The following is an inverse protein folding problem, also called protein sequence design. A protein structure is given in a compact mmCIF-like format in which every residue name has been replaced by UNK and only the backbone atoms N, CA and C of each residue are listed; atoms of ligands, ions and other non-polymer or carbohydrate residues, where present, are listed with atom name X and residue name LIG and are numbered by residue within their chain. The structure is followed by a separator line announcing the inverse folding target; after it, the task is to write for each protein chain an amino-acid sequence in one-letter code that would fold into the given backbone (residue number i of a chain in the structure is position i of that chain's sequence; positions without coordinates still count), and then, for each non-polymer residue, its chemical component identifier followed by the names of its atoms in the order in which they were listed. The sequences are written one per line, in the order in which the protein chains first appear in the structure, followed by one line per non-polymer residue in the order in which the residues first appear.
data_IF_719623868453
#
_entry.id   IF_719623868453
#
_cell.length_a   1.000
_cell.length_b   1.000
_cell.length_c   1.000
_cell.angle_alpha   90.00
_cell.angle_beta   90.00
_cell.angle_gamma   90.00
#
_symmetry.space_group_name_H-M   'P 1'
#
loop_
_entity.id
_entity.type
_entity.pdbx_description
1 polymer ?
#
# COMPACT_ATOMS: atom_id res chain seq x y z
N UNK A 1 26.22 -8.99 -2.69
CA UNK A 1 24.78 -8.59 -3.35
C UNK A 1 24.23 -7.82 -2.90
N UNK A 2 23.91 -6.44 -2.94
CA UNK A 2 22.70 -5.53 -2.06
C UNK A 2 21.99 -5.86 -3.26
N UNK A 3 20.75 -7.10 -2.47
CA UNK A 3 19.23 -6.98 -3.48
C UNK A 3 18.83 -5.20 -3.14
N UNK A 4 18.96 -4.45 -4.28
CA UNK A 4 18.04 -3.17 -4.69
C UNK A 4 16.78 -3.54 -4.31
N UNK A 5 16.37 -2.92 -3.27
CA UNK A 5 14.83 -3.39 -2.84
C UNK A 5 13.94 -1.66 -3.61
N UNK A 6 12.82 -1.83 -3.46
CA UNK A 6 11.93 -0.95 -3.85
C UNK A 6 11.92 0.08 -2.15
N UNK A 7 11.58 0.88 -2.63
CA UNK A 7 11.48 1.79 -1.22
C UNK A 7 10.67 3.28 -2.07
N UNK A 8 9.75 4.10 -1.00
CA UNK A 8 9.12 4.90 -1.24
C UNK A 8 9.31 6.00 -0.32
N UNK A 9 8.55 7.14 -0.88
CA UNK A 9 8.91 8.39 -0.27
C UNK A 9 7.09 9.14 -0.48
N UNK A 10 7.16 9.46 1.57
CA UNK A 10 5.64 10.12 1.24
C UNK A 10 5.93 11.65 1.05
N UNK A 11 5.11 12.01 0.42
CA UNK A 11 4.71 13.50 -0.53
C UNK A 11 3.98 14.17 0.69
N UNK A 12 4.43 15.58 0.91
CA UNK A 12 3.95 16.92 2.22
C UNK A 12 2.63 16.61 1.91
N UNK A 13 1.62 16.45 3.10
CA UNK A 13 -0.30 16.33 2.85
C UNK A 13 -0.09 17.92 2.54
N UNK A 14 -1.64 18.12 1.56
CA UNK A 14 -2.01 19.27 1.11
C UNK A 14 -3.00 19.34 1.75
N UNK A 15 -3.61 20.41 2.53
CA UNK A 15 -4.86 20.80 2.69
C UNK A 15 -5.72 21.63 1.69
N UNK A 16 -6.65 21.04 1.01
CA UNK A 16 -7.60 21.53 0.20
C UNK A 16 -8.91 21.43 0.23
N UNK A 17 -9.43 22.53 0.23
CA UNK A 17 -10.94 22.76 0.31
C UNK A 17 -11.64 22.01 2.32
N UNK A 18 -10.71 22.88 3.03
CA UNK A 18 -10.88 21.73 4.18
C UNK A 18 -11.02 20.11 4.70
N UNK A 19 -10.27 19.73 3.62
CA UNK A 19 -9.75 18.29 3.30
C UNK A 19 -8.23 18.23 3.06
N UNK A 20 -7.69 17.24 3.80
CA UNK A 20 -6.23 17.09 3.47
C UNK A 20 -6.15 15.79 2.81
N UNK A 21 -5.03 15.83 1.98
CA UNK A 21 -4.99 15.22 0.51
C UNK A 21 -3.60 14.54 0.46
N UNK A 22 -2.89 13.59 0.38
CA UNK A 22 -1.53 13.28 0.33
C UNK A 22 -1.13 12.31 -0.96
N UNK A 23 0.23 11.98 -1.35
CA UNK A 23 0.39 11.22 -2.46
C UNK A 23 2.03 10.41 -1.66
N UNK A 24 2.38 9.66 -2.43
CA UNK A 24 3.64 8.80 -2.18
C UNK A 24 3.92 8.91 -3.41
N UNK A 25 5.33 8.61 -3.50
CA UNK A 25 6.04 7.98 -4.93
C UNK A 25 7.21 6.73 -4.50
N UNK A 26 6.66 5.58 -5.05
CA UNK A 26 7.40 4.38 -4.91
C UNK A 26 8.88 4.54 -5.97
N UNK A 27 10.13 4.29 -5.65
CA UNK A 27 11.39 4.47 -5.55
C UNK A 27 11.80 2.96 -6.56
N UNK A 28 11.89 2.82 -7.79
CA UNK A 28 12.34 1.49 -8.39
C UNK A 28 13.99 1.03 -7.86
N UNK A 29 14.48 -0.40 -7.54
CA UNK A 29 15.69 -0.11 -7.09
C UNK A 29 16.68 0.33 -8.32
N UNK A 30 17.11 0.97 -7.96
CA UNK A 30 18.33 1.96 -9.18
C UNK A 30 17.45 2.63 -10.02
N UNK A 31 16.35 3.44 -9.62
CA UNK A 31 15.89 4.26 -9.93
C UNK A 31 16.93 6.15 -10.06
N UNK A 32 17.28 6.19 -11.34
CA UNK A 32 18.06 7.41 -11.65
C UNK A 32 17.37 8.86 -11.00
N UNK A 33 17.82 9.82 -10.97
CA UNK A 33 16.97 11.41 -10.60
C UNK A 33 16.54 11.66 -11.89
N UNK A 34 16.12 10.85 -13.17
CA UNK A 34 15.63 11.34 -14.05
C UNK A 34 14.53 10.67 -14.27
N UNK A 35 14.39 9.67 -13.69
CA UNK A 35 12.93 8.37 -13.45
C UNK A 35 12.65 8.34 -11.77
N UNK A 36 12.10 8.97 -11.67
CA UNK A 36 12.48 9.18 -9.69
C UNK A 36 10.92 8.04 -8.89
N UNK A 37 10.60 7.10 -9.90
CA UNK A 37 10.05 6.37 -9.87
C UNK A 37 8.26 6.81 -9.99
N UNK A 38 7.27 5.67 -9.61
CA UNK A 38 5.72 5.96 -9.95
C UNK A 38 5.28 6.74 -8.54
N UNK A 39 4.62 8.21 -9.20
CA UNK A 39 4.33 8.82 -8.06
C UNK A 39 2.65 8.12 -8.32
N UNK A 40 2.09 8.12 -6.85
CA UNK A 40 0.13 7.49 -6.27
C UNK A 40 -0.24 8.45 -5.67
N UNK A 41 -1.02 9.33 -6.04
CA UNK A 41 -2.36 10.18 -5.21
C UNK A 41 -2.94 9.49 -4.46
N UNK A 42 -3.20 9.79 -3.50
CA UNK A 42 -4.16 8.79 -2.65
C UNK A 42 -5.48 10.31 -2.93
N UNK A 43 -7.08 9.82 -3.18
CA UNK A 43 -7.89 10.15 -3.56
C UNK A 43 -8.93 10.29 -2.41
N UNK A 44 -8.57 10.05 -1.38
CA UNK A 44 -8.97 9.49 -0.09
C UNK A 44 -8.86 10.76 0.76
N UNK A 45 -10.17 11.43 1.43
CA UNK A 45 -10.06 12.74 1.56
C UNK A 45 -9.88 13.01 3.21
N UNK A 46 -8.72 13.12 3.98
CA UNK A 46 -8.52 12.85 5.34
C UNK A 46 -8.84 13.87 6.52
N UNK A 47 -9.74 13.73 7.36
CA UNK A 47 -9.70 15.43 8.59
C UNK A 47 -8.54 15.53 9.03
N UNK A 48 -7.18 14.73 9.03
CA UNK A 48 -6.24 15.63 9.50
C UNK A 48 -4.92 15.07 8.86
N UNK A 49 -3.75 15.75 8.55
CA UNK A 49 -2.81 15.64 7.97
C UNK A 49 -1.88 14.24 8.26
N UNK A 50 -1.96 14.18 10.17
CA UNK A 50 -1.48 13.15 10.29
C UNK A 50 -1.83 11.38 10.29
N UNK A 51 -3.94 11.91 9.75
CA UNK A 51 -4.14 10.47 9.53
C UNK A 51 -4.21 10.04 7.66
N UNK A 52 -3.46 11.75 6.92
CA UNK A 52 -3.37 11.11 5.61
C UNK A 52 -1.59 11.16 5.86
N UNK A 53 -0.98 11.37 6.32
CA UNK A 53 0.34 10.86 6.20
C UNK A 53 0.17 8.95 6.82
N UNK A 54 -0.19 8.30 8.16
CA UNK A 54 -0.29 7.34 8.24
C UNK A 54 -1.02 6.14 6.76
N UNK A 55 -2.58 6.75 6.35
CA UNK A 55 -2.95 5.84 4.91
C UNK A 55 -2.13 6.22 3.99
N UNK A 56 -0.99 7.31 3.66
CA UNK A 56 -0.30 7.01 2.99
C UNK A 56 1.33 5.83 2.79
N UNK A 57 1.58 5.84 4.37
CA UNK A 57 2.68 5.24 4.75
C UNK A 57 2.00 3.86 4.68
N UNK A 58 1.06 3.83 5.20
CA UNK A 58 0.54 2.46 5.02
C UNK A 58 0.39 1.83 3.88
N UNK A 59 -0.35 2.48 2.95
CA UNK A 59 -0.30 2.22 1.59
C UNK A 59 1.15 1.85 0.81
N UNK A 60 1.93 2.81 0.76
CA UNK A 60 3.42 2.53 0.43
C UNK A 60 4.37 1.98 0.91
N UNK A 61 3.98 0.99 2.28
CA UNK A 61 4.60 -0.05 2.92
C UNK A 61 3.80 -1.16 2.18
N UNK A 62 2.55 -1.27 1.73
CA UNK A 62 2.05 -2.18 1.47
C UNK A 62 2.14 -2.80 -0.30
N UNK A 63 2.58 -1.90 -0.59
CA UNK A 63 2.93 -1.88 -2.01
C UNK A 63 4.66 -1.76 -2.39
N UNK A 64 5.11 -1.33 -1.51
CA UNK A 64 6.65 -1.97 -1.64
C UNK A 64 6.82 -3.54 -1.10
N UNK A 65 6.27 -3.89 0.04
CA UNK A 65 6.00 -5.36 0.29
C UNK A 65 5.86 -6.47 -0.68
N UNK A 66 4.70 -5.76 -1.60
CA UNK A 66 4.02 -6.43 -2.57
C UNK A 66 5.23 -6.44 -3.92
N UNK A 67 5.65 -5.56 -4.24
CA UNK A 67 6.90 -5.14 -4.97
C UNK A 67 8.13 -5.95 -5.13
N UNK A 68 8.26 -5.62 -3.72
CA UNK A 68 9.96 -6.34 -3.36
C UNK A 68 9.56 -8.23 -3.13
N UNK A 69 8.31 -8.52 -3.57
CA UNK A 69 8.08 -10.45 -3.42
C UNK A 69 8.19 -10.39 -1.65
N UNK A 70 8.50 -9.92 -1.40
CA UNK A 70 7.41 -9.84 0.30
C UNK A 70 6.33 -9.93 0.27
N UNK A 71 5.99 -11.04 -0.67
CA UNK A 71 4.23 -11.35 -0.23
C UNK A 71 4.24 -12.25 1.21
N UNK A 72 4.11 -11.15 1.56
CA UNK A 72 2.96 -11.51 2.71
C UNK A 72 1.53 -12.93 2.47
N UNK A 73 2.31 -13.75 2.85
CA UNK A 73 2.12 -15.09 2.25
C UNK A 73 0.28 -15.07 2.97
N UNK A 74 -0.36 -14.44 1.66
CA UNK A 74 -1.81 -14.73 1.96
C UNK A 74 -2.07 -16.43 1.23
N UNK A 75 -1.04 -17.37 2.76
CA UNK A 75 -2.11 -18.23 2.79
C UNK A 75 -3.70 -18.37 2.23
N UNK A 76 -3.84 -18.95 1.23
CA UNK A 76 -5.79 -18.66 1.41
C UNK A 76 -6.08 -19.79 2.25
N UNK A 77 -6.82 -19.00 3.33
CA UNK A 77 -7.18 -19.91 4.16
C UNK A 77 -7.56 -21.73 3.38
N UNK A 78 -7.06 -22.32 4.14
CA UNK A 78 -6.90 -23.77 3.63
C UNK A 78 -8.45 -24.37 3.47
N UNK A 79 -8.90 -25.03 2.03
CA UNK A 79 -10.28 -25.55 2.09
C UNK A 79 -10.49 -26.46 2.66
N UNK A 80 -10.13 -26.83 4.46
CA UNK A 80 -9.96 -27.85 5.47
C UNK A 80 -11.15 -27.29 6.04
N UNK A 81 -11.20 -25.57 6.06
CA UNK A 81 -11.97 -25.21 7.27
C UNK A 81 -13.51 -24.47 6.95
N UNK A 82 -14.10 -25.13 6.16
CA UNK A 82 -15.62 -24.75 5.57
C UNK A 82 -16.69 -25.64 6.94
N UNK A 83 -16.94 -25.50 7.91
CA UNK A 83 -17.84 -26.37 8.58
C UNK A 83 -19.35 -26.54 8.26
N UNK A 84 -19.29 -25.71 6.97
CA UNK A 84 -21.10 -25.59 6.42
C UNK A 84 -21.40 -26.80 5.19
N UNK A 85 -21.00 -27.96 4.99
CA UNK A 85 -21.56 -29.30 4.48
C UNK A 85 -22.13 -30.11 5.04
N UNK A 86 -23.64 -30.12 4.54
CA UNK A 86 -24.88 -30.66 5.01
C UNK A 86 -25.24 -30.56 5.73
N UNK A 87 -27.07 -29.79 5.77
CA UNK A 87 -28.28 -30.24 6.29
C UNK A 87 -29.07 -29.96 4.91
N UNK A 88 -29.57 -30.77 4.30
CA UNK A 88 -30.30 -30.48 3.32
C UNK A 88 -31.41 -31.25 4.67
N UNK A 89 -32.77 -30.12 4.54
CA UNK A 89 -34.30 -30.40 5.07
C UNK A 89 -34.93 -30.56 3.97
N UNK A 90 -34.89 -31.61 3.55
CA UNK A 90 -35.97 -32.22 2.60
C UNK A 90 -35.89 -33.91 3.13
#
# INVERSE_FOLDING_TARGET
MEQAKWDFQIEHPQQENDVWRIGYTLIAPGASADAPGERIAIEEHFSSAQTAIEAATRLAQIHVADLNGDTATFDPPSDAEVPFGKHPRF
#
